data_IF_981552260181
#
_entry.id   IF_981552260181
#
_cell.length_a   1.000
_cell.length_b   1.000
_cell.length_c   1.000
_cell.angle_alpha   90.00
_cell.angle_beta   90.00
_cell.angle_gamma   90.00
#
_symmetry.space_group_name_H-M   'P 1'
#
loop_
_entity.id
_entity.type
_entity.pdbx_description
1 polymer ?
#
# COMPACT_ATOMS: atom_id res chain seq x y z
N UNK A 1 -7.94 -8.25 10.96
CA UNK A 1 -8.05 -7.39 10.33
C UNK A 1 -7.94 -7.48 9.09
N UNK A 2 -6.95 -8.40 8.20
CA UNK A 2 -7.05 -9.06 6.86
C UNK A 2 -6.03 -10.26 7.48
N UNK A 3 -7.00 -11.32 6.87
CA UNK A 3 -6.76 -13.43 6.68
C UNK A 3 -6.65 -13.59 5.40
N UNK A 4 -5.55 -13.46 4.60
CA UNK A 4 -5.78 -14.95 3.48
C UNK A 4 -5.22 -16.40 4.20
N UNK A 5 -5.94 -16.82 3.07
CA UNK A 5 -6.36 -18.36 3.56
C UNK A 5 -5.87 -19.13 1.79
N UNK A 6 -5.01 -19.34 1.58
CA UNK A 6 -4.58 -20.91 -0.18
C UNK A 6 -5.34 -19.99 -0.61
N UNK A 7 -4.25 -18.44 -1.05
CA UNK A 7 -4.65 -18.05 -2.22
C UNK A 7 -3.92 -18.10 -3.10
N UNK A 8 -4.17 -18.80 -4.06
CA UNK A 8 -3.86 -18.74 -5.56
C UNK A 8 -3.83 -17.76 -6.53
N UNK A 9 -3.69 -17.49 -7.52
CA UNK A 9 -3.52 -16.64 -8.46
C UNK A 9 -2.74 -17.11 -10.19
N UNK A 10 -3.19 -17.17 -11.19
CA UNK A 10 -2.82 -17.82 -12.30
C UNK A 10 -3.35 -16.51 -13.41
N UNK A 11 -1.92 -16.31 -14.41
CA UNK A 11 -2.05 -15.57 -15.56
C UNK A 11 -2.16 -16.68 -16.87
N UNK A 12 -3.41 -17.00 -17.11
CA UNK A 12 -3.26 -18.19 -18.12
C UNK A 12 -2.94 -19.13 -17.47
N UNK A 13 -1.63 -19.91 -18.22
CA UNK A 13 -0.74 -20.66 -17.93
C UNK A 13 0.18 -21.10 -16.28
N UNK A 14 0.26 -19.65 -16.59
CA UNK A 14 0.98 -19.75 -14.57
C UNK A 14 0.39 -19.36 -13.75
N UNK A 15 0.82 -20.21 -12.52
CA UNK A 15 0.97 -20.02 -11.68
C UNK A 15 1.36 -18.50 -10.40
N UNK A 16 0.97 -17.31 -10.58
CA UNK A 16 1.85 -16.63 -10.18
C UNK A 16 1.79 -16.80 -8.31
N UNK A 17 0.79 -16.65 -7.97
CA UNK A 17 0.36 -16.98 -5.77
C UNK A 17 0.21 -18.88 -6.39
N UNK A 18 0.78 -19.43 -5.31
CA UNK A 18 1.05 -20.77 -5.13
C UNK A 18 -0.08 -21.25 -3.83
N UNK A 19 -1.05 -20.60 -3.55
CA UNK A 19 -1.65 -21.06 -1.95
C UNK A 19 -1.06 -20.56 -0.97
N UNK A 20 -0.96 -19.51 -0.93
CA UNK A 20 -0.51 -18.54 0.53
C UNK A 20 -0.96 -17.87 1.53
N UNK A 21 -0.48 -18.17 2.47
CA UNK A 21 -1.72 -17.79 3.83
C UNK A 21 -0.60 -16.82 4.84
N UNK A 22 -1.37 -15.91 4.85
CA UNK A 22 -0.63 -14.95 6.04
C UNK A 22 -2.22 -13.79 6.53
N UNK A 23 -1.63 -13.54 8.07
CA UNK A 23 -2.55 -12.47 8.61
C UNK A 23 -1.81 -10.86 8.69
N UNK A 24 -2.63 -10.09 8.50
CA UNK A 24 -2.55 -8.57 9.12
C UNK A 24 -2.87 -7.84 10.24
N UNK A 25 -2.45 -8.57 11.50
CA UNK A 25 -3.30 -7.64 12.40
C UNK A 25 -3.38 -6.39 12.26
N UNK A 26 -4.53 -5.63 12.97
CA UNK A 26 -5.15 -4.84 13.13
C UNK A 26 -3.41 -4.03 13.83
N UNK A 27 -3.56 -2.32 13.53
CA UNK A 27 -2.77 -1.73 13.63
C UNK A 27 -1.41 -1.49 13.54
N UNK A 28 -0.95 -3.22 13.00
CA UNK A 28 0.82 -3.64 12.54
C UNK A 28 0.92 -2.99 11.29
N UNK A 29 2.45 -3.35 11.50
CA UNK A 29 2.99 -3.13 9.64
C UNK A 29 3.40 -4.62 9.66
N UNK A 30 2.86 -5.26 8.36
CA UNK A 30 3.00 -6.48 8.13
C UNK A 30 4.27 -6.04 6.64
N UNK A 31 5.42 -6.76 6.74
CA UNK A 31 5.18 -6.58 5.36
C UNK A 31 5.54 -8.04 4.42
N UNK A 32 5.60 -7.63 3.40
CA UNK A 32 6.19 -9.01 2.13
C UNK A 32 6.79 -8.79 1.65
N UNK A 33 7.98 -9.56 1.78
CA UNK A 33 9.58 -9.49 1.14
C UNK A 33 9.72 -10.66 -0.23
N UNK A 34 10.40 -10.37 -0.73
CA UNK A 34 10.92 -11.35 -2.07
C UNK A 34 11.39 -10.86 -3.55
N UNK A 35 11.73 -11.72 -4.37
CA UNK A 35 12.85 -10.94 -5.51
C UNK A 35 11.54 -11.00 -6.54
N UNK A 36 12.06 -10.33 -7.75
CA UNK A 36 11.01 -9.53 -8.26
C UNK A 36 10.33 -10.76 -9.14
N UNK A 37 9.03 -10.97 -9.52
CA UNK A 37 8.06 -11.90 -9.94
C UNK A 37 7.69 -13.05 -8.64
N UNK A 38 8.11 -12.90 -8.21
CA UNK A 38 7.76 -14.03 -6.76
C UNK A 38 6.23 -13.98 -6.15
N UNK A 39 5.11 -12.85 -6.56
CA UNK A 39 3.96 -12.96 -6.81
C UNK A 39 3.44 -11.55 -5.55
N UNK A 40 4.36 -11.00 -5.25
CA UNK A 40 4.07 -9.71 -4.03
C UNK A 40 2.97 -9.22 -4.63
N UNK A 41 3.44 -8.48 -5.48
CA UNK A 41 2.48 -7.03 -6.09
C UNK A 41 1.09 -7.69 -7.13
N UNK A 42 1.25 -9.24 -7.37
CA UNK A 42 -0.09 -9.70 -7.81
C UNK A 42 -1.17 -10.07 -6.28
N UNK A 43 -0.48 -10.77 -5.32
CA UNK A 43 -1.18 -10.83 -4.21
C UNK A 43 -2.15 -9.83 -3.70
N UNK A 44 -1.26 -8.42 -3.69
CA UNK A 44 -1.87 -6.31 -3.53
C UNK A 44 -3.19 -6.74 -4.67
N UNK A 45 -2.58 -6.93 -5.62
CA UNK A 45 -3.83 -6.97 -6.72
C UNK A 45 -4.86 -7.48 -6.77
N UNK A 46 -5.05 -8.87 -6.24
CA UNK A 46 -5.76 -9.44 -5.58
C UNK A 46 -6.66 -9.22 -4.85
N UNK A 47 -6.09 -8.49 -3.54
CA UNK A 47 -6.94 -8.37 -2.72
C UNK A 47 -7.80 -6.80 -2.66
N UNK A 48 -6.97 -5.63 -4.00
CA UNK A 48 -7.69 -4.69 -4.78
C UNK A 48 -8.78 -4.85 -5.04
N UNK A 49 -8.96 -6.80 -5.90
CA UNK A 49 -10.17 -7.23 -6.76
C UNK A 49 -9.66 -6.88 -8.31
N UNK A 50 -8.05 -6.16 -8.49
CA UNK A 50 -7.69 -5.70 -9.65
C UNK A 50 -7.35 -6.95 -10.75
N UNK A 51 -7.19 -7.90 -9.68
CA UNK A 51 -6.82 -9.38 -10.40
C UNK A 51 -7.26 -10.63 -9.74
N UNK A 52 -8.45 -11.41 -10.64
CA UNK A 52 -8.99 -12.58 -9.79
C UNK A 52 -8.34 -13.36 -9.24
N UNK A 53 -8.75 -13.91 -8.23
CA UNK A 53 -7.84 -15.61 -7.68
C UNK A 53 -8.66 -16.59 -8.28
N UNK A 54 -7.74 -17.44 -8.39
CA UNK A 54 -8.36 -18.73 -9.16
C UNK A 54 -8.44 -19.78 -7.82
N UNK A 55 -8.59 -19.38 -6.62
CA UNK A 55 -8.76 -19.92 -5.24
C UNK A 55 -8.48 -19.38 -4.28
N UNK A 56 -8.46 -20.08 -3.08
CA UNK A 56 -8.61 -19.25 -1.47
C UNK A 56 -9.79 -18.35 -1.16
N UNK A 57 -9.64 -17.81 0.27
CA UNK A 57 -9.96 -16.71 0.47
C UNK A 57 -9.48 -15.37 1.27
N UNK A 58 -9.82 -14.50 1.06
CA UNK A 58 -9.10 -12.99 1.05
C UNK A 58 -10.42 -12.42 2.17
N UNK A 59 -10.50 -12.43 3.56
CA UNK A 59 -11.30 -12.01 4.64
C UNK A 59 -10.59 -10.53 5.11
N UNK A 60 -11.30 -9.29 5.15
CA UNK A 60 -10.94 -8.38 5.72
C UNK A 60 -12.19 -7.72 6.54
N UNK A 61 -12.27 -7.99 7.84
CA UNK A 61 -13.31 -7.68 9.02
C UNK A 61 -14.05 -8.71 9.30
N UNK A 62 -13.40 -9.65 9.14
CA UNK A 62 -14.63 -10.97 8.69
C UNK A 62 -15.39 -10.99 7.26
N UNK A 63 -15.79 -9.69 6.25
CA UNK A 63 -15.84 -10.23 5.54
C UNK A 63 -15.22 -10.74 3.84
N UNK A 64 -15.71 -11.45 3.06
CA UNK A 64 -14.55 -11.96 1.86
C UNK A 64 -14.96 -11.08 0.93
N UNK A 65 -13.61 -10.67 0.46
CA UNK A 65 -13.34 -9.81 -0.27
C UNK A 65 -13.42 -10.20 -2.05
N UNK A 66 -13.40 -11.62 -1.90
CA UNK A 66 -13.52 -12.44 -3.79
C UNK A 66 -14.57 -12.01 -4.40
N UNK A 67 -14.83 -11.54 -5.27
CA UNK A 67 -15.75 -11.18 -6.47
C UNK A 67 -16.04 -10.21 -6.07
N UNK A 68 -16.18 -9.41 -4.76
CA UNK A 68 -16.42 -7.80 -4.76
C UNK A 68 -15.41 -6.67 -5.57
N UNK A 69 -16.30 -5.99 -6.37
CA UNK A 69 -15.53 -4.91 -7.34
C UNK A 69 -14.70 -3.88 -6.26
N UNK A 70 -13.81 -3.46 -6.83
CA UNK A 70 -12.30 -2.61 -6.66
C UNK A 70 -13.38 -1.29 -5.48
N UNK A 71 -14.17 -0.51 -6.19
CA UNK A 71 -14.62 0.33 -5.30
C UNK A 71 -15.19 -0.18 -4.30
N UNK A 72 -16.21 -1.07 -4.20
CA UNK A 72 -16.45 -1.77 -2.70
C UNK A 72 -15.72 -1.88 -2.11
N UNK A 73 -14.29 -2.37 -2.43
CA UNK A 73 -13.37 -3.14 -0.93
C UNK A 73 -12.68 -1.28 -0.83
N UNK A 74 -12.30 -0.54 -1.69
CA UNK A 74 -11.70 0.80 -1.27
C UNK A 74 -13.30 1.10 -0.24
N UNK A 75 -14.08 0.98 -0.06
CA UNK A 75 -15.51 1.85 0.59
C UNK A 75 -14.73 0.85 2.19
N UNK A 76 -14.87 -0.51 2.03
CA UNK A 76 -14.28 -1.39 3.58
C UNK A 76 -13.38 -0.21 4.22
N UNK A 77 -12.20 0.82 3.54
CA UNK A 77 -11.44 1.02 4.02
C UNK A 77 -10.20 0.47 3.65
N UNK A 78 -9.97 -0.27 2.21
CA UNK A 78 -8.73 -0.71 1.91
C UNK A 78 -7.92 0.34 1.16
N UNK A 79 -6.85 0.52 0.89
CA UNK A 79 -6.27 1.62 0.12
C UNK A 79 -4.83 0.98 -0.15
N UNK A 80 -4.61 1.27 -1.89
CA UNK A 80 -3.34 0.87 -2.94
C UNK A 80 -2.94 1.79 -2.85
N UNK A 81 -1.18 1.95 -3.01
CA UNK A 81 -0.01 3.05 -3.29
C UNK A 81 0.03 1.98 -4.10
N UNK A 82 0.41 2.21 -5.70
CA UNK A 82 0.63 1.43 -6.11
C UNK A 82 2.32 1.50 -6.64
N UNK A 83 2.94 0.83 -7.46
CA UNK A 83 4.25 0.87 -7.96
C UNK A 83 4.36 2.30 -8.75
N UNK A 84 5.64 2.49 -8.93
CA UNK A 84 5.54 3.84 -9.83
C UNK A 84 4.60 5.17 -9.62
N UNK A 85 4.52 5.15 -8.46
CA UNK A 85 4.13 6.32 -8.26
C UNK A 85 2.55 6.96 -8.31
N UNK A 86 2.00 6.50 -9.53
CA UNK A 86 0.72 6.66 -10.43
C UNK A 86 0.07 8.10 -9.73
N UNK A 87 0.48 9.55 -9.71
CA UNK A 87 0.14 10.88 -9.94
C UNK A 87 -0.55 10.95 -11.49
N UNK A 88 -1.53 11.70 -11.04
CA UNK A 88 -2.06 12.31 -12.15
C UNK A 88 -0.79 13.26 -12.55
N UNK A 89 -0.13 13.49 -13.66
CA UNK A 89 0.69 14.58 -13.76
C UNK A 89 0.33 16.03 -14.46
N UNK A 90 -1.05 15.61 -14.52
CA UNK A 90 -1.38 17.13 -15.43
C UNK A 90 -2.66 17.89 -14.32
N UNK A 91 -2.64 17.36 -13.36
CA UNK A 91 -3.41 17.91 -12.25
C UNK A 91 -1.94 18.39 -11.10
N UNK A 92 -2.57 19.53 -10.44
CA UNK A 92 -2.35 19.95 -9.56
C UNK A 92 -1.66 19.10 -8.08
N UNK A 93 -0.73 19.57 -7.21
CA UNK A 93 -0.80 18.79 -6.00
C UNK A 93 -2.30 18.54 -4.96
N UNK A 94 -2.69 19.83 -5.14
CA UNK A 94 -4.20 19.96 -4.22
C UNK A 94 -4.93 18.70 -4.67
N UNK A 95 -5.07 19.05 -5.96
CA UNK A 95 -6.25 18.06 -6.95
C UNK A 95 -6.10 16.49 -6.90
N UNK A 96 -4.44 16.31 -7.03
CA UNK A 96 -3.98 14.69 -6.70
C UNK A 96 -4.48 14.26 -5.15
N UNK A 97 -4.02 15.11 -3.95
CA UNK A 97 -4.89 15.10 -3.17
C UNK A 97 -6.15 14.92 -2.78
N UNK A 98 -6.93 15.73 -3.24
CA UNK A 98 -8.48 15.68 -2.99
C UNK A 98 -9.47 14.10 -3.82
N UNK A 99 -8.54 13.74 -4.86
CA UNK A 99 -9.23 12.88 -5.73
C UNK A 99 -8.98 11.48 -4.90
N UNK A 100 -8.18 11.87 -3.90
CA UNK A 100 -8.14 10.42 -2.84
C UNK A 100 -9.53 10.57 -2.17
N UNK A 101 -10.20 11.22 -2.14
CA UNK A 101 -11.48 11.16 -0.86
C UNK A 101 -12.80 11.36 -1.77
N UNK A 102 -12.77 10.14 -2.93
CA UNK A 102 -13.42 10.56 -4.18
C UNK A 102 -15.04 10.12 -3.86
N UNK A 103 -14.97 8.87 -2.87
CA UNK A 103 -16.03 8.30 -2.35
C UNK A 103 -16.84 9.01 -0.89
N UNK A 104 -15.77 10.06 -0.84
CA UNK A 104 -16.46 10.38 0.61
C UNK A 104 -17.60 11.88 0.57
N UNK A 105 -17.31 12.71 1.08
CA UNK A 105 -18.39 13.81 0.74
C UNK A 105 -19.02 14.43 2.22
N UNK A 106 -17.95 14.38 3.38
CA UNK A 106 -17.95 15.32 4.48
C UNK A 106 -16.61 16.20 3.74
N UNK A 107 -16.52 17.38 4.70
CA UNK A 107 -15.54 18.07 4.85
C UNK A 107 -13.84 17.78 4.81
N UNK A 108 -13.05 17.83 3.82
CA UNK A 108 -11.57 17.48 3.52
C UNK A 108 -10.90 18.71 4.37
N UNK A 109 -11.18 19.45 4.55
CA UNK A 109 -10.09 20.71 5.51
C UNK A 109 -8.90 19.97 6.34
N UNK A 110 -9.84 19.17 7.42
CA UNK A 110 -8.95 19.06 8.19
C UNK A 110 -7.81 17.70 8.08
N UNK A 111 -8.00 16.59 7.13
CA UNK A 111 -7.80 15.67 6.41
C UNK A 111 -6.25 16.50 5.74
N UNK A 112 -6.61 17.36 4.65
CA UNK A 112 -5.45 18.20 3.92
C UNK A 112 -4.58 18.83 4.83
N UNK A 113 -4.96 19.21 5.94
CA UNK A 113 -4.05 20.08 6.64
C UNK A 113 -2.97 18.70 7.47
N UNK A 114 -3.99 18.18 7.83
CA UNK A 114 -3.30 16.94 8.73
C UNK A 114 -1.99 16.40 7.47
N UNK A 115 -2.67 15.68 6.21
CA UNK A 115 -1.67 15.38 5.25
C UNK A 115 -0.34 16.38 4.78
N UNK A 116 -0.89 17.84 4.47
CA UNK A 116 0.33 18.61 4.37
C UNK A 116 1.30 19.06 5.99
N UNK A 117 1.12 18.36 6.95
CA UNK A 117 1.70 18.53 8.16
C UNK A 117 2.73 17.26 8.08
N UNK A 118 2.00 16.24 7.94
CA UNK A 118 3.28 14.90 7.43
C UNK A 118 3.72 14.71 6.03
N UNK A 119 3.52 15.93 4.83
CA UNK A 119 3.97 16.37 3.80
C UNK A 119 4.35 18.07 3.84
N UNK A 120 4.88 18.95 4.47
CA UNK A 120 4.98 20.15 4.15
C UNK A 120 5.71 20.56 3.14
N UNK A 121 6.72 20.00 2.43
CA UNK A 121 6.70 19.79 0.44
C UNK A 121 5.53 20.08 -0.27
N UNK A 122 4.43 19.40 0.04
CA UNK A 122 3.36 19.41 -0.69
C UNK A 122 2.60 20.58 -0.64
N UNK A 123 2.77 21.13 0.70
CA UNK A 123 1.79 22.33 1.36
C UNK A 123 2.15 23.48 0.48
N UNK A 124 4.04 23.42 0.73
CA UNK A 124 4.94 24.43 0.01
C UNK A 124 3.99 24.32 -1.63
N UNK A 125 3.92 23.51 -2.70
CA UNK A 125 4.33 22.79 -3.92
C UNK A 125 2.15 22.73 -4.18
N UNK A 126 1.49 23.35 -3.25
CA UNK A 126 -0.12 22.46 -3.42
C UNK A 126 -0.65 23.47 -4.89
N UNK A 127 -0.52 24.19 -5.26
CA UNK A 127 -0.45 24.75 -6.89
C UNK A 127 0.09 23.94 -7.94
N UNK A 128 1.46 23.46 -7.78
CA UNK A 128 2.11 22.69 -8.99
C UNK A 128 1.81 21.81 -9.63
N UNK A 129 2.00 21.58 -10.90
CA UNK A 129 1.34 20.27 -11.27
C UNK A 129 1.99 19.04 -10.88
N UNK A 130 1.78 18.06 -10.77
CA UNK A 130 1.95 17.19 -10.45
C UNK A 130 3.21 16.14 -10.63
N UNK A 131 3.12 16.43 -12.45
CA UNK A 131 4.24 15.81 -13.43
C UNK A 131 5.55 16.60 -13.32
N UNK A 132 5.13 17.72 -12.85
CA UNK A 132 6.62 18.53 -12.32
C UNK A 132 7.64 18.15 -10.78
N UNK A 133 6.86 17.45 -9.79
CA UNK A 133 7.20 17.20 -8.93
C UNK A 133 8.89 16.30 -9.29
N UNK A 134 9.71 16.04 -8.20
CA UNK A 134 10.98 14.93 -7.98
C UNK A 134 9.79 13.82 -7.99
N UNK A 135 10.50 12.85 -8.34
CA UNK A 135 10.26 11.26 -7.86
C UNK A 135 10.10 11.01 -6.33
N UNK A 136 10.72 12.06 -5.70
CA UNK A 136 10.34 11.82 -4.21
C UNK A 136 8.97 12.28 -3.63
N UNK A 137 9.23 13.76 -3.93
CA UNK A 137 7.82 14.16 -3.97
C UNK A 137 6.58 13.76 -4.51
N UNK A 138 6.66 12.69 -6.05
CA UNK A 138 5.58 12.18 -6.53
C UNK A 138 5.22 11.04 -5.71
N UNK A 139 6.35 10.48 -5.00
CA UNK A 139 6.00 9.02 -3.70
C UNK A 139 5.24 9.47 -2.83
N UNK A 140 5.45 10.91 -2.59
CA UNK A 140 4.81 11.23 -0.90
C UNK A 140 3.70 12.09 -1.37
N UNK A 141 3.26 12.56 -2.64
CA UNK A 141 1.82 12.83 -3.11
C UNK A 141 0.56 11.71 -3.15
N UNK A 142 1.21 10.32 -3.75
CA UNK A 142 0.80 9.59 -3.55
C UNK A 142 0.34 8.61 -2.55
N UNK A 143 1.27 8.91 -1.62
CA UNK A 143 1.17 8.52 -0.10
C UNK A 143 -0.20 9.32 0.32
N UNK A 144 0.13 10.98 0.11
CA UNK A 144 -0.80 11.61 0.59
C UNK A 144 -2.05 11.28 0.28
N UNK A 145 -2.41 11.17 -1.53
CA UNK A 145 -3.65 10.55 -1.96
C UNK A 145 -4.16 9.82 -1.25
N UNK A 146 -3.77 8.61 -1.02
CA UNK A 146 -4.31 6.89 -0.31
C UNK A 146 -4.53 7.69 1.09
N UNK A 147 -4.25 8.41 1.96
CA UNK A 147 -4.28 8.68 3.41
C UNK A 147 -6.12 9.47 2.87
N UNK A 148 -6.63 10.09 2.09
CA UNK A 148 -7.53 10.99 2.13
C UNK A 148 -8.46 9.72 2.17
N UNK A 149 -8.32 8.83 1.86
CA UNK A 149 -9.76 7.68 1.88
C UNK A 149 -10.00 7.38 3.39
N UNK A 150 -9.10 7.87 4.20
CA UNK A 150 -9.71 7.33 5.45
C UNK A 150 -9.04 5.86 5.55
N UNK A 151 -8.10 5.19 5.39
CA UNK A 151 -8.01 3.80 5.28
C UNK A 151 -8.07 3.39 6.31
N UNK A 152 -8.43 1.97 6.85
CA UNK A 152 -7.84 0.73 7.89
C UNK A 152 -6.68 0.48 7.47
N UNK A 153 -6.67 -0.06 6.61
CA UNK A 153 -5.60 -0.57 5.78
C UNK A 153 -4.86 -0.38 4.52
N UNK A 154 -3.68 0.29 4.62
CA UNK A 154 -2.84 0.84 3.41
C UNK A 154 -2.20 -0.08 2.65
N UNK A 155 -2.08 -0.44 1.90
CA UNK A 155 -0.87 -1.36 1.08
C UNK A 155 -0.24 -0.72 0.62
N UNK A 156 0.80 -0.83 0.13
CA UNK A 156 1.76 -0.06 -0.46
C UNK A 156 2.75 -1.07 -1.56
N UNK A 157 3.29 -1.01 -2.86
CA UNK A 157 3.57 -1.56 -3.30
C UNK A 157 5.20 -0.90 -3.96
N UNK A 158 6.29 -1.62 -3.10
CA UNK A 158 7.56 -0.96 -3.06
C UNK A 158 7.75 0.56 -3.29
N UNK A 159 7.14 1.65 -2.16
CA UNK A 159 7.24 2.57 -1.84
C UNK A 159 8.44 3.30 -2.38
N UNK A 160 9.90 2.79 -1.86
CA UNK A 160 11.23 2.69 -2.05
C UNK A 160 12.04 2.83 -3.49
N UNK A 161 11.54 2.11 -4.36
CA UNK A 161 12.02 1.66 -5.77
C UNK A 161 12.28 3.44 -6.19
N UNK A 162 13.66 3.05 -6.96
CA UNK A 162 14.02 4.47 -7.50
C UNK A 162 14.33 5.86 -6.98
N UNK A 163 14.47 5.48 -5.45
CA UNK A 163 14.41 6.82 -4.82
C UNK A 163 15.67 7.19 -4.26
N UNK A 164 16.10 8.58 -4.19
CA UNK A 164 17.86 8.25 -3.05
C UNK A 164 17.37 8.07 -1.93
N UNK A 165 18.70 8.14 -1.27
CA UNK A 165 18.60 7.04 -0.08
C UNK A 165 18.08 7.83 1.49
N UNK A 166 18.14 9.25 1.10
CA UNK A 166 17.52 10.06 2.47
C UNK A 166 16.22 10.49 2.38
N UNK A 167 15.47 9.83 0.69
CA UNK A 167 13.50 10.08 0.57
C UNK A 167 13.58 8.33 1.23
N UNK A 168 14.24 7.67 0.56
CA UNK A 168 13.65 6.24 1.04
C UNK A 168 13.21 6.34 2.89
N UNK A 169 14.62 6.82 3.53
CA UNK A 169 14.28 6.91 4.73
C UNK A 169 13.14 7.70 5.34
N UNK A 170 12.80 9.18 4.79
CA UNK A 170 11.77 10.17 5.21
C UNK A 170 10.63 9.14 4.79
N UNK A 171 10.76 8.62 3.78
CA UNK A 171 9.28 7.47 2.94
C UNK A 171 9.07 6.61 4.52
N UNK A 172 9.96 5.82 4.85
CA UNK A 172 9.93 4.96 5.67
C UNK A 172 9.72 5.05 7.39
N UNK A 173 10.21 6.67 7.72
CA UNK A 173 9.43 7.21 8.76
C UNK A 173 8.28 8.04 8.77
N UNK A 174 7.89 8.19 7.22
CA UNK A 174 5.82 8.38 7.00
C UNK A 174 5.17 7.07 7.64
N UNK A 175 5.51 6.18 7.01
CA UNK A 175 4.97 5.13 6.96
C UNK A 175 5.23 4.57 8.56
N UNK A 176 6.04 5.07 9.34
CA UNK A 176 5.92 4.61 11.08
C UNK A 176 4.77 5.45 11.43
N UNK A 177 4.81 6.75 11.22
CA UNK A 177 4.16 7.90 11.74
C UNK A 177 2.53 7.69 11.34
N UNK A 178 1.90 7.17 9.80
CA UNK A 178 1.11 7.09 9.74
C UNK A 178 0.22 5.88 10.92
N UNK A 179 1.07 4.52 10.86
CA UNK A 179 0.86 3.72 11.80
C UNK A 179 0.53 3.89 13.09
N UNK A 180 1.14 4.82 13.56
CA UNK A 180 1.40 5.12 14.99
C UNK A 180 -0.12 5.84 15.18
N UNK A 181 -1.18 6.65 14.34
CA UNK A 181 -2.28 7.21 14.17
C UNK A 181 -3.00 6.06 14.02
N UNK A 182 -2.74 4.79 13.97
CA UNK A 182 -3.95 3.75 13.90
C UNK A 182 -3.98 2.92 12.64
N UNK A 183 -3.39 3.38 11.31
CA UNK A 183 -3.39 2.93 10.59
C UNK A 183 -2.56 1.68 9.96
N UNK A 184 -3.39 0.44 9.97
CA UNK A 184 -2.81 -1.03 9.90
C UNK A 184 -1.98 -0.58 8.10
N UNK A 185 -0.64 -1.39 8.60
CA UNK A 185 0.28 -1.34 6.84
C UNK A 185 0.69 -2.43 6.35
N UNK A 186 0.30 -2.93 5.08
CA UNK A 186 0.89 -4.24 3.95
C UNK A 186 1.76 -3.14 3.43
N UNK A 187 2.92 -3.99 3.54
CA UNK A 187 4.24 -3.14 3.05
C UNK A 187 4.83 -4.58 1.99
N UNK A 188 5.17 -4.10 0.38
CA UNK A 188 5.67 -5.08 0.30
C UNK A 188 7.13 -4.18 -0.42
N UNK A 189 8.02 -4.96 -0.19
CA UNK A 189 9.87 -4.19 -0.58
C UNK A 189 10.86 -5.44 -0.98
N UNK A 190 11.59 -5.26 -1.80
CA UNK A 190 12.86 -5.32 -2.24
C UNK A 190 13.19 -5.57 -1.09
N UNK A 191 14.11 -4.50 -0.63
CA UNK A 191 14.95 -3.83 0.32
C UNK A 191 14.33 -4.61 1.98
N UNK A 192 14.85 -6.11 1.95
CA UNK A 192 14.25 -6.40 3.58
C UNK A 192 14.58 -5.92 4.55
N UNK A 193 15.92 -5.03 4.39
CA UNK A 193 16.66 -4.71 5.69
C UNK A 193 15.72 -3.27 6.49
N UNK A 194 15.47 -2.77 5.09
CA UNK A 194 14.51 -1.60 5.59
C UNK A 194 13.60 -1.83 6.33
N UNK A 195 12.36 -2.47 5.28
CA UNK A 195 11.30 -3.09 5.50
C UNK A 195 11.19 -3.61 7.01
N UNK A 196 12.22 -4.75 7.44
CA UNK A 196 12.11 -5.53 8.50
C UNK A 196 12.08 -4.71 9.65
N UNK A 197 12.73 -3.66 9.54
CA UNK A 197 13.40 -2.18 10.75
C UNK A 197 12.16 -1.38 11.22
N UNK A 198 10.82 -1.87 10.41
CA UNK A 198 9.96 -1.37 10.82
C UNK A 198 8.42 -1.94 11.26
N UNK A 199 8.47 -3.40 10.58
CA UNK A 199 7.38 -4.20 10.37
C UNK A 199 7.49 -5.26 11.62
N UNK A 200 5.94 -5.44 12.07
CA UNK A 200 6.19 -6.57 13.53
C UNK A 200 5.95 -7.78 13.06
N UNK A 201 5.57 -8.22 11.52
CA UNK A 201 5.74 -9.69 10.40
C UNK A 201 6.39 -8.82 9.79
N UNK A 202 6.77 -10.02 9.08
CA UNK A 202 7.74 -10.02 7.82
C UNK A 202 7.37 -11.88 7.05
N UNK A 203 7.14 -12.05 5.89
CA UNK A 203 7.13 -12.83 5.63
C UNK A 203 7.68 -12.70 4.08
N UNK A 204 8.52 -14.26 3.65
CA UNK A 204 9.29 -14.43 2.44
C UNK A 204 8.75 -14.71 1.47
N UNK A 205 8.40 -13.96 0.32
CA UNK A 205 7.88 -14.91 -0.98
C UNK A 205 8.85 -15.20 -1.75
N UNK A 206 8.91 -16.46 -2.44
CA UNK A 206 9.57 -17.20 -3.24
C UNK A 206 8.76 -17.81 -4.24
N UNK A 207 9.08 -17.53 -5.26
CA UNK A 207 7.98 -18.04 -6.38
C UNK A 207 6.63 -18.55 -6.32
N UNK A 208 5.91 -17.37 -5.48
CA UNK A 208 4.45 -17.46 -5.10
C UNK A 208 4.06 -18.17 -4.03
N UNK A 209 4.95 -18.75 -3.09
CA UNK A 209 4.68 -19.28 -1.90
C UNK A 209 5.54 -18.52 -0.98
N UNK A 210 5.46 -18.59 0.65
CA UNK A 210 5.78 -18.21 1.46
C UNK A 210 6.93 -19.56 1.81
N UNK A 211 8.00 -19.17 1.81
CA UNK A 211 9.00 -19.51 2.22
C UNK A 211 9.56 -19.25 3.85
N UNK A 212 9.73 -18.24 4.21
CA UNK A 212 9.68 -17.90 5.44
C UNK A 212 8.55 -16.87 6.17
N UNK A 213 8.48 -16.80 8.05
CA UNK A 213 7.87 -15.87 8.23
C UNK A 213 8.79 -15.93 9.42
N UNK A 214 8.37 -14.50 10.26
CA UNK A 214 9.47 -14.02 11.29
C UNK A 214 8.70 -12.79 11.86
N UNK A 215 9.43 -12.50 13.00
CA UNK A 215 9.31 -10.85 13.33
C UNK A 215 10.27 -10.33 12.98
N UNK A 216 9.87 -9.04 12.53
CA UNK A 216 11.11 -8.04 11.92
C UNK A 216 12.39 -8.18 12.82
N UNK A 217 12.86 -8.60 13.72
CA UNK A 217 13.67 -8.64 14.44
C UNK A 217 14.46 -9.75 14.30
N UNK A 218 13.77 -10.82 14.44
CA UNK A 218 14.27 -12.48 13.27
C UNK A 218 14.49 -12.07 12.09
#
# INVERSE_FOLDING_TARGET
MLTIKDLRVNYGGIEAVKGISFEVPEKSIVTLIGANGAGKSTTLRSITGLVKASGGSIQFDGAELLGMDTPDIVAKGITLVPEGRRVFPDMTVIENIKIGAYLRSDSLEDDINWVYDLFPRLKERSWQLAGTLSGGEQQMLAVARALMSHPKLMMMDEPSLGLAPLIVQDIFSIIKEINKQGVTILLIEQNANMALRIADQGYVLETGRIALTGTGRE
#
